data_IF_121689941678
#
_entry.id   IF_121689941678
#
_cell.length_a   1.000
_cell.length_b   1.000
_cell.length_c   1.000
_cell.angle_alpha   90.00
_cell.angle_beta   90.00
_cell.angle_gamma   90.00
#
_symmetry.space_group_name_H-M   'P 1'
#
loop_
_entity.id
_entity.type
_entity.pdbx_description
1 polymer ?
#
# COMPACT_ATOMS: atom_id res chain seq x y z
N UNK A 1 28.42 2.83 6.27
CA UNK A 1 27.07 3.00 6.19
C UNK A 1 26.54 4.28 4.81
N UNK A 2 25.68 3.68 4.39
CA UNK A 2 25.04 4.96 3.10
C UNK A 2 25.40 4.20 1.84
N UNK A 3 25.42 3.18 1.14
CA UNK A 3 24.99 3.40 -0.37
C UNK A 3 23.60 4.01 -0.70
N UNK A 4 23.59 4.78 -1.28
CA UNK A 4 22.91 5.39 -1.60
C UNK A 4 22.34 5.03 -3.16
N UNK A 5 21.81 3.71 -2.74
CA UNK A 5 20.77 2.86 -3.87
C UNK A 5 19.65 3.61 -4.12
N UNK A 6 19.73 4.55 -5.57
CA UNK A 6 18.93 4.85 -6.31
C UNK A 6 17.49 3.76 -5.43
N UNK A 7 16.32 4.24 -4.70
CA UNK A 7 15.26 3.09 -4.38
C UNK A 7 14.32 3.51 -5.45
N UNK A 8 14.17 3.09 -7.09
CA UNK A 8 13.58 2.96 -8.19
C UNK A 8 12.55 2.42 -8.29
N UNK A 9 11.69 2.53 -6.88
CA UNK A 9 10.56 1.90 -6.84
C UNK A 9 9.80 2.02 -5.41
N UNK A 10 8.29 1.51 -5.78
CA UNK A 10 7.83 1.59 -4.24
C UNK A 10 8.45 0.71 -3.27
N UNK A 11 8.36 1.70 -2.04
CA UNK A 11 8.78 1.27 -0.80
C UNK A 11 7.42 0.76 -0.30
N UNK A 12 7.17 -1.08 -0.09
CA UNK A 12 6.65 -1.43 0.73
C UNK A 12 6.62 -1.94 2.16
N UNK A 13 6.00 -1.38 2.61
CA UNK A 13 6.13 -1.79 4.17
C UNK A 13 4.97 -2.83 4.70
N UNK A 14 4.84 -3.92 5.11
CA UNK A 14 4.07 -4.54 6.00
C UNK A 14 4.28 -5.12 7.09
N UNK A 15 3.06 -4.97 7.87
CA UNK A 15 2.88 -5.56 9.33
C UNK A 15 3.74 -6.92 9.61
N UNK A 16 4.17 -7.31 10.75
CA UNK A 16 4.82 -8.47 10.82
C UNK A 16 3.71 -9.52 10.71
N UNK A 17 3.52 -10.67 10.18
CA UNK A 17 2.94 -11.85 10.15
C UNK A 17 1.96 -11.69 11.28
N UNK A 18 1.46 -11.54 11.92
CA UNK A 18 0.57 -11.28 13.66
C UNK A 18 0.18 -12.98 13.52
N UNK A 19 0.22 -14.14 14.23
CA UNK A 19 -0.70 -15.56 14.45
C UNK A 19 -1.92 -15.39 14.11
N UNK A 20 -2.64 -14.01 15.04
CA UNK A 20 -4.33 -12.68 14.45
C UNK A 20 -4.68 -12.46 13.90
N UNK A 21 -3.87 -12.66 12.52
CA UNK A 21 -4.14 -12.12 11.22
C UNK A 21 -5.22 -12.78 10.59
N UNK A 22 -6.64 -12.93 10.49
CA UNK A 22 -7.60 -13.84 9.68
C UNK A 22 -7.58 -13.19 8.24
N UNK A 23 -6.42 -12.94 7.84
CA UNK A 23 -6.19 -12.62 6.27
C UNK A 23 -4.70 -13.33 5.70
N UNK A 24 -4.75 -12.89 5.13
CA UNK A 24 -3.35 -13.74 4.20
C UNK A 24 -2.33 -12.42 3.37
N UNK A 25 -2.01 -11.89 4.35
CA UNK A 25 -1.11 -10.59 3.91
C UNK A 25 0.28 -10.93 3.47
N UNK A 26 0.63 -12.05 2.69
CA UNK A 26 1.61 -12.65 1.99
C UNK A 26 1.04 -12.12 0.39
N UNK A 27 0.09 -12.65 0.33
CA UNK A 27 -0.73 -13.26 -1.15
C UNK A 27 -1.49 -11.56 -1.38
N UNK A 28 -1.78 -11.09 -0.12
CA UNK A 28 -2.27 -9.17 -0.61
C UNK A 28 -0.51 -8.02 -1.09
N UNK A 29 0.58 -8.36 -0.16
CA UNK A 29 1.34 -8.03 -0.37
C UNK A 29 2.71 -8.96 -1.96
N UNK A 30 2.62 -10.21 -2.20
CA UNK A 30 2.63 -10.57 -3.44
C UNK A 30 2.14 -9.76 -4.25
N UNK A 31 0.69 -9.79 -4.68
CA UNK A 31 -0.67 -9.11 -5.63
C UNK A 31 -0.26 -8.13 -5.48
N UNK A 32 0.13 -7.08 -4.70
CA UNK A 32 0.59 -5.61 -4.68
C UNK A 32 1.65 -5.74 -5.61
N UNK A 33 3.24 -6.22 -4.46
CA UNK A 33 3.98 -6.11 -5.41
C UNK A 33 4.06 -6.18 -7.13
N UNK A 34 3.53 -7.12 -7.39
CA UNK A 34 3.32 -7.54 -8.57
C UNK A 34 2.81 -6.49 -9.74
N UNK A 35 1.39 -5.87 -9.19
CA UNK A 35 1.04 -4.87 -9.59
C UNK A 35 1.92 -3.64 -9.65
N UNK A 36 2.91 -3.36 -8.79
CA UNK A 36 3.84 -2.59 -8.81
C UNK A 36 4.74 -2.59 -9.43
N UNK A 37 5.47 -4.00 -9.97
CA UNK A 37 6.47 -4.16 -10.29
C UNK A 37 7.41 -3.00 -11.52
N UNK A 38 5.88 -2.60 -12.44
CA UNK A 38 6.03 -2.06 -13.19
C UNK A 38 6.30 -0.51 -13.08
N UNK A 39 6.54 0.03 -11.59
CA UNK A 39 6.16 1.36 -11.16
C UNK A 39 7.46 1.86 -10.64
N UNK A 40 8.36 2.68 -11.32
CA UNK A 40 9.76 3.15 -10.89
C UNK A 40 9.74 4.47 -9.73
N UNK A 41 8.28 4.56 -9.51
CA UNK A 41 8.33 5.74 -8.67
C UNK A 41 8.84 5.22 -7.25
N UNK A 42 9.19 6.16 -6.65
CA UNK A 42 9.41 5.66 -5.28
C UNK A 42 8.14 6.56 -4.08
N UNK A 43 7.39 5.40 -4.10
CA UNK A 43 6.06 5.85 -3.07
C UNK A 43 5.81 4.80 -1.94
N UNK A 44 5.61 5.04 -0.67
CA UNK A 44 5.33 4.34 0.67
C UNK A 44 4.05 3.72 0.36
N UNK A 45 4.01 2.27 0.12
CA UNK A 45 3.15 1.72 0.28
C UNK A 45 2.70 0.80 1.54
N UNK A 46 1.78 1.13 2.75
CA UNK A 46 1.47 0.26 3.95
C UNK A 46 0.68 -0.49 3.55
N UNK A 47 1.03 -1.71 3.98
CA UNK A 47 -0.15 -3.34 3.71
C UNK A 47 -0.01 -3.53 5.07
N UNK A 48 -1.12 -3.65 5.96
CA UNK A 48 -1.58 -3.69 7.02
C UNK A 48 -2.45 -4.94 6.97
N UNK A 49 -2.20 -6.16 8.10
CA UNK A 49 -3.04 -6.54 8.83
C UNK A 49 -4.53 -6.46 9.42
N UNK A 50 -4.40 -5.69 10.42
CA UNK A 50 -5.03 -4.94 10.90
C UNK A 50 -5.39 -3.36 11.00
N UNK A 51 -6.44 -2.66 11.26
CA UNK A 51 -6.74 -1.53 11.49
C UNK A 51 -6.41 -0.94 13.17
N UNK A 52 -5.91 -1.75 14.12
CA UNK A 52 -5.36 -1.19 15.45
C UNK A 52 -3.87 -0.21 15.78
N UNK A 53 -2.80 -0.97 14.87
CA UNK A 53 -1.52 -0.47 14.71
C UNK A 53 -1.33 0.34 13.02
N UNK A 54 -2.36 0.49 12.13
CA UNK A 54 -2.63 0.98 11.28
C UNK A 54 -1.80 2.73 11.08
N UNK A 55 -2.56 4.02 11.64
CA UNK A 55 -2.79 5.12 11.72
C UNK A 55 -1.52 6.20 11.98
N UNK A 56 -0.67 5.06 12.98
CA UNK A 56 0.54 5.67 13.63
C UNK A 56 1.87 5.52 12.17
N UNK A 57 1.91 4.09 11.63
CA UNK A 57 2.62 3.89 10.80
C UNK A 57 2.47 4.24 9.57
N UNK A 58 1.36 4.17 8.90
CA UNK A 58 0.35 4.52 8.39
C UNK A 58 0.68 6.07 7.70
N UNK A 59 1.16 7.53 8.62
CA UNK A 59 1.30 8.51 8.70
C UNK A 59 1.99 8.60 7.50
N UNK A 60 2.76 7.97 7.98
CA UNK A 60 4.38 8.21 7.15
C UNK A 60 4.12 7.25 5.40
N UNK A 61 2.75 6.71 5.35
CA UNK A 61 3.10 5.91 3.67
C UNK A 61 2.28 7.00 3.13
N UNK A 62 2.12 6.89 1.88
CA UNK A 62 1.46 7.61 0.84
C UNK A 62 0.22 7.03 0.72
N UNK A 63 0.23 5.72 0.53
CA UNK A 63 -1.08 4.97 0.52
C UNK A 63 -0.88 3.83 1.48
N UNK A 64 -2.00 3.01 1.99
CA UNK A 64 -1.66 2.02 2.93
C UNK A 64 -3.23 0.99 2.42
N UNK A 65 -3.04 -0.03 2.68
CA UNK A 65 -4.50 -0.85 3.03
C UNK A 65 -4.45 -1.44 4.21
N UNK A 66 -5.37 -1.28 5.10
CA UNK A 66 -5.82 -2.55 5.71
C UNK A 66 -6.91 -3.38 5.81
N UNK A 67 -6.39 -5.05 5.88
CA UNK A 67 -7.49 -5.95 6.06
C UNK A 67 -8.15 -6.03 6.88
N UNK A 68 -9.32 -6.38 7.32
CA UNK A 68 -10.11 -6.75 8.09
C UNK A 68 -11.19 -8.36 8.10
N UNK A 69 -11.60 -8.67 8.44
CA UNK A 69 -12.45 -10.17 8.51
C UNK A 69 -13.48 -10.38 7.27
N UNK A 70 -13.90 -9.38 6.97
CA UNK A 70 -14.60 -9.31 5.69
C UNK A 70 -14.30 -7.96 4.97
N UNK A 71 -14.14 -7.02 5.69
CA UNK A 71 -13.65 -5.65 4.88
C UNK A 71 -12.10 -5.18 4.84
N UNK A 72 -11.94 -4.38 3.67
CA UNK A 72 -10.93 -3.84 3.65
C UNK A 72 -10.62 -1.75 3.27
N UNK A 73 -10.10 -1.85 4.00
CA UNK A 73 -9.95 0.03 4.22
C UNK A 73 -9.24 0.57 3.69
N UNK A 74 -8.62 1.45 2.62
CA UNK A 74 -7.71 2.22 2.15
C UNK A 74 -7.35 3.50 3.00
N UNK A 75 -6.24 3.90 3.21
CA UNK A 75 -6.03 5.05 3.63
C UNK A 75 -5.25 5.94 2.93
N UNK A 76 -4.92 7.02 3.15
CA UNK A 76 -3.78 8.13 2.22
C UNK A 76 -2.99 9.01 3.11
N UNK A 77 -1.69 8.69 3.53
CA UNK A 77 -1.48 10.06 4.85
C UNK A 77 -2.04 9.84 6.36
N UNK A 78 -2.42 8.53 6.35
CA UNK A 78 -3.09 8.31 7.55
C UNK A 78 -4.42 8.90 7.59
N UNK A 79 -4.91 8.78 6.75
CA UNK A 79 -6.56 9.15 6.51
C UNK A 79 -7.65 8.49 5.98
N UNK A 80 -8.16 7.50 6.46
CA UNK A 80 -9.54 6.61 5.60
C UNK A 80 -10.11 7.71 4.59
N UNK A 81 -9.54 6.45 3.41
CA UNK A 81 -10.51 7.43 2.19
C UNK A 81 -11.80 6.56 1.57
N UNK A 82 -11.50 5.50 1.49
CA UNK A 82 -12.05 4.30 0.81
C UNK A 82 -12.31 3.43 1.90
N UNK A 83 -13.51 2.72 2.19
CA UNK A 83 -13.87 1.18 2.85
C UNK A 83 -14.63 0.39 1.70
N UNK A 84 -13.73 -0.68 1.71
CA UNK A 84 -14.51 -1.73 0.21
C UNK A 84 -14.51 -2.76 1.13
N UNK A 85 -15.27 -4.13 0.26
CA UNK A 85 -14.87 -5.63 0.47
C UNK A 85 -13.77 -5.96 0.46
N UNK A 86 -13.03 -6.96 1.20
CA UNK A 86 -11.98 -7.68 0.86
C UNK A 86 -11.27 -8.38 -0.45
N UNK A 87 -12.98 -8.31 -1.30
CA UNK A 87 -12.45 -8.68 -2.75
C UNK A 87 -12.46 -7.55 -3.63
N UNK A 88 -12.54 -6.27 -3.46
CA UNK A 88 -12.68 -4.89 -3.83
C UNK A 88 -11.56 -4.15 -3.44
N UNK A 89 -10.54 -4.81 -2.38
CA UNK A 89 -9.59 -4.32 -1.85
C UNK A 89 -8.36 -4.00 -2.36
N UNK A 90 -8.13 -4.82 -3.27
CA UNK A 90 -7.01 -4.95 -4.18
C UNK A 90 -7.14 -3.78 -5.15
N UNK A 91 -8.25 -4.43 -5.89
CA UNK A 91 -8.29 -3.40 -7.69
C UNK A 91 -8.80 -1.93 -6.94
N UNK A 92 -9.62 -1.63 -5.97
CA UNK A 92 -9.72 -0.47 -5.45
C UNK A 92 -8.55 0.53 -4.98
N UNK A 93 -7.32 -0.60 -4.24
CA UNK A 93 -6.15 0.28 -3.98
C UNK A 93 -5.12 0.79 -5.21
N UNK A 94 -5.25 -0.40 -6.23
CA UNK A 94 -4.39 -0.10 -7.33
C UNK A 94 -4.80 0.93 -8.20
N UNK A 95 -6.68 1.02 -8.21
CA UNK A 95 -7.16 2.13 -8.44
C UNK A 95 -6.28 3.65 -7.60
N UNK A 96 -6.28 3.62 -6.77
CA UNK A 96 -6.08 4.75 -5.75
C UNK A 96 -4.49 5.01 -6.21
N UNK A 97 -3.89 4.25 -6.58
CA UNK A 97 -2.24 4.05 -6.41
C UNK A 97 -1.91 4.41 -7.67
N UNK A 98 -2.83 4.05 -8.87
CA UNK A 98 -2.48 4.58 -10.11
C UNK A 98 -2.37 6.04 -9.94
N UNK A 99 -4.05 6.94 -9.73
CA UNK A 99 -4.05 8.15 -9.36
C UNK A 99 -3.06 8.71 -8.57
N UNK A 100 -2.57 8.04 -7.75
CA UNK A 100 -1.78 9.00 -6.74
C UNK A 100 0.10 8.66 -7.97
N UNK A 101 -0.11 8.46 -8.79
CA UNK A 101 0.96 7.89 -9.43
C UNK A 101 0.76 9.20 -10.84
N UNK A 102 -0.38 9.04 -11.19
CA UNK A 102 -0.79 10.08 -12.79
C UNK A 102 -0.60 11.34 -12.00
N UNK A 103 -1.10 11.64 -10.55
CA UNK A 103 -0.98 12.83 -10.11
C UNK A 103 0.00 13.47 -9.62
N UNK A 104 1.05 12.69 -9.58
CA UNK A 104 2.53 12.95 -9.54
C UNK A 104 3.25 13.03 -10.61
N UNK A 105 2.85 13.42 -11.82
CA UNK A 105 3.35 12.56 -13.17
C UNK A 105 3.28 14.16 -13.79
N UNK A 106 3.70 15.40 -13.68
CA UNK A 106 3.88 16.36 -13.94
C UNK A 106 5.46 16.56 -14.16
N UNK A 107 5.83 15.53 -14.93
CA UNK A 107 7.19 15.66 -14.32
C UNK A 107 7.83 14.08 -15.42
N UNK A 108 6.95 13.45 -16.53
CA UNK A 108 7.78 12.51 -17.47
C UNK A 108 7.41 12.81 -18.43
N UNK A 109 8.20 13.41 -19.48
CA UNK A 109 8.09 13.35 -20.95
C UNK A 109 9.05 12.25 -21.33
N UNK A 110 8.47 11.68 -22.31
CA UNK A 110 8.88 10.64 -23.34
C UNK A 110 10.13 11.07 -23.46
#
# INVERSE_FOLDING_TARGET
>A
KALSLRERGPVIVSCPTCARCNINIEELVAAVEKATAGIATPLHLAVMGCMVNGPGEASRADLGLAGGKNEGVIFRRGKIIRCVRKEDLLPAFLEELEKLITGKNSGFTP
#
